data_IF_144268002397
#
_entry.id   IF_144268002397
#
_cell.length_a   1.000
_cell.length_b   1.000
_cell.length_c   1.000
_cell.angle_alpha   90.00
_cell.angle_beta   90.00
_cell.angle_gamma   90.00
#
_symmetry.space_group_name_H-M   'P 1'
#
loop_
_entity.id
_entity.type
_entity.pdbx_description
1 polymer ?
#
# COMPACT_ATOMS: atom_id res chain seq x y z
N UNK A 1 -2.76 -15.93 -8.30
CA UNK A 1 -3.33 -15.10 -9.44
C UNK A 1 -1.69 -14.56 -9.28
N UNK A 2 -1.00 -14.54 -10.64
CA UNK A 2 0.29 -13.92 -11.10
C UNK A 2 0.09 -13.01 -12.18
N UNK A 3 0.25 -11.36 -11.51
CA UNK A 3 0.09 -10.22 -12.33
C UNK A 3 0.74 -8.87 -11.47
N UNK A 4 0.55 -7.87 -11.74
CA UNK A 4 0.73 -6.26 -10.75
C UNK A 4 -0.76 -5.89 -10.54
N UNK A 5 -1.11 -6.23 -9.52
CA UNK A 5 -2.38 -5.28 -9.09
C UNK A 5 -1.99 -3.44 -8.91
N UNK A 6 -1.98 -2.97 -9.74
CA UNK A 6 -2.37 -1.84 -9.14
C UNK A 6 -3.66 -0.96 -9.51
N UNK A 7 -4.24 -0.82 -8.24
CA UNK A 7 -5.98 -0.20 -8.56
C UNK A 7 -5.72 1.24 -9.90
N UNK A 8 -5.41 1.16 -10.86
CA UNK A 8 -5.24 1.96 -11.97
C UNK A 8 -6.77 2.39 -12.27
N UNK A 9 -6.86 3.49 -12.54
CA UNK A 9 -8.11 4.27 -13.29
C UNK A 9 -8.03 3.62 -14.27
N UNK A 10 -9.04 3.19 -15.26
CA UNK A 10 -7.97 3.30 -16.58
C UNK A 10 -9.28 4.72 -17.50
N UNK A 11 -8.17 5.53 -17.77
CA UNK A 11 -8.41 6.72 -18.09
C UNK A 11 -9.08 6.90 -18.85
N UNK A 12 -10.18 7.45 -19.32
CA UNK A 12 -10.91 7.70 -20.85
C UNK A 12 -10.19 9.19 -20.76
N UNK A 13 -10.47 9.27 -22.58
CA UNK A 13 -10.61 10.74 -22.74
C UNK A 13 -12.30 11.46 -22.88
N UNK A 14 -12.85 12.21 -23.38
CA UNK A 14 -13.99 12.88 -23.23
C UNK A 14 -15.09 12.42 -24.13
N UNK A 15 -14.30 12.07 -24.90
CA UNK A 15 -15.09 11.33 -26.31
C UNK A 15 -15.24 9.06 -25.73
N UNK A 16 -14.89 8.97 -24.38
CA UNK A 16 -15.04 7.82 -23.94
C UNK A 16 -14.25 6.59 -24.79
N UNK A 17 -13.08 7.09 -25.29
CA UNK A 17 -12.12 6.37 -25.60
C UNK A 17 -11.03 5.69 -24.89
N UNK A 18 -10.28 5.09 -24.51
CA UNK A 18 -8.89 4.58 -23.87
C UNK A 18 -8.02 5.61 -23.61
N UNK A 19 -7.30 6.52 -22.83
CA UNK A 19 -5.99 7.26 -22.97
C UNK A 19 -4.87 6.82 -22.28
N UNK A 20 -4.50 6.14 -23.44
CA UNK A 20 -3.36 5.35 -23.64
C UNK A 20 -2.02 6.01 -22.75
N UNK A 21 -1.88 7.39 -22.98
CA UNK A 21 -0.73 8.23 -22.48
C UNK A 21 -0.89 8.41 -21.03
N UNK A 22 -2.26 8.94 -20.33
CA UNK A 22 -2.62 8.95 -19.01
C UNK A 22 -1.96 6.86 -18.75
N UNK A 23 -2.43 6.50 -19.13
CA UNK A 23 -2.24 4.71 -18.45
C UNK A 23 -0.44 4.55 -18.63
N UNK A 24 0.42 5.08 -19.47
CA UNK A 24 1.81 4.86 -19.34
C UNK A 24 2.36 5.77 -18.23
N UNK A 25 1.76 7.14 -18.15
CA UNK A 25 1.87 7.59 -16.72
C UNK A 25 1.60 7.04 -15.50
N UNK A 26 0.16 5.98 -15.64
CA UNK A 26 0.20 5.86 -14.21
C UNK A 26 0.79 4.57 -14.17
N UNK A 27 1.23 4.08 -15.30
CA UNK A 27 2.44 2.81 -14.41
C UNK A 27 3.36 3.58 -14.44
N UNK A 28 4.20 4.67 -14.57
CA UNK A 28 5.74 4.96 -14.68
C UNK A 28 5.54 5.67 -12.96
N UNK A 29 4.46 6.74 -13.13
CA UNK A 29 4.31 7.14 -11.31
C UNK A 29 3.83 6.04 -10.48
N UNK A 30 3.37 5.05 -10.46
CA UNK A 30 3.07 4.28 -9.93
C UNK A 30 2.51 4.47 -8.63
N UNK A 31 0.71 4.78 -9.26
CA UNK A 31 -0.21 5.16 -8.27
C UNK A 31 -0.70 4.07 -7.34
N UNK A 32 -0.44 4.06 -5.93
CA UNK A 32 -1.50 3.01 -5.44
C UNK A 32 -1.74 2.78 -3.79
N UNK A 33 -2.50 2.32 -3.19
CA UNK A 33 -2.72 2.05 -1.65
C UNK A 33 -1.38 1.65 -1.10
N UNK A 34 -1.16 0.38 -1.70
CA UNK A 34 -0.18 0.06 -0.99
C UNK A 34 1.06 0.43 -0.62
N UNK A 35 1.61 2.02 -1.63
CA UNK A 35 2.95 2.02 -1.39
C UNK A 35 2.64 3.40 -0.01
N UNK A 36 1.45 2.99 0.27
CA UNK A 36 1.40 3.62 1.79
C UNK A 36 2.11 3.12 3.11
N UNK A 37 2.29 1.23 2.79
CA UNK A 37 2.38 0.12 3.69
C UNK A 37 4.15 -0.14 3.52
N UNK A 38 4.07 0.17 2.03
CA UNK A 38 5.64 -1.66 1.63
C UNK A 38 6.57 -0.39 0.22
N UNK A 39 6.30 0.75 0.23
CA UNK A 39 7.35 1.94 -0.77
C UNK A 39 8.45 1.21 -1.20
N UNK A 40 9.23 0.51 -0.15
CA UNK A 40 10.15 -0.06 -0.16
C UNK A 40 10.33 -1.09 -1.59
N UNK A 41 8.97 -2.05 -1.66
CA UNK A 41 8.93 -2.92 -2.72
C UNK A 41 8.69 -2.57 -3.59
N UNK A 42 7.69 -1.67 -3.90
CA UNK A 42 7.97 -0.71 -5.19
C UNK A 42 9.02 -0.02 -5.94
N UNK A 43 9.37 0.81 -4.88
CA UNK A 43 11.17 1.08 -5.68
C UNK A 43 12.06 0.32 -5.89
N UNK A 44 11.91 -0.85 -5.17
CA UNK A 44 12.84 -2.07 -5.83
C UNK A 44 12.02 -2.67 -6.91
N UNK A 45 11.09 -3.06 -7.01
CA UNK A 45 10.66 -3.08 -8.35
C UNK A 45 10.72 -2.42 -9.58
N UNK A 46 10.76 -1.23 -9.33
CA UNK A 46 10.78 0.02 -10.19
C UNK A 46 12.62 -0.28 -10.73
N UNK A 47 13.73 -0.14 -9.40
CA UNK A 47 15.04 -0.42 -9.89
C UNK A 47 15.38 -1.43 -10.23
N UNK A 48 14.57 -2.55 -9.95
CA UNK A 48 14.97 -3.71 -10.87
C UNK A 48 14.91 -3.91 -12.24
N UNK A 49 13.52 -3.48 -13.10
CA UNK A 49 12.89 -3.53 -13.85
C UNK A 49 13.63 -2.10 -14.74
N UNK A 50 14.11 -1.11 -14.37
CA UNK A 50 14.95 -0.49 -15.02
C UNK A 50 17.01 -0.79 -15.15
N UNK A 51 16.90 -1.72 -14.71
CA UNK A 51 18.34 -2.84 -15.13
C UNK A 51 17.51 -3.75 -15.89
N UNK A 52 16.33 -4.01 -16.59
CA UNK A 52 16.00 -5.17 -16.73
C UNK A 52 15.97 -6.81 -16.48
N UNK A 53 16.10 -6.74 -15.25
CA UNK A 53 16.39 -7.80 -13.98
C UNK A 53 14.80 -7.84 -13.62
N UNK A 54 14.25 -8.26 -14.32
CA UNK A 54 12.97 -8.82 -14.40
C UNK A 54 12.40 -10.05 -13.30
N UNK A 55 12.92 -10.64 -12.74
CA UNK A 55 13.85 -11.92 -11.89
C UNK A 55 13.56 -11.48 -10.67
N UNK A 56 14.74 -10.50 -10.42
CA UNK A 56 14.32 -9.21 -9.24
C UNK A 56 13.12 -8.59 -8.95
N UNK A 57 13.07 -7.88 -9.95
CA UNK A 57 11.75 -7.19 -9.80
C UNK A 57 10.46 -8.32 -8.96
N UNK A 58 10.49 -9.40 -9.54
CA UNK A 58 9.18 -10.37 -9.60
C UNK A 58 9.62 -11.17 -8.02
N UNK A 59 10.39 -10.80 -7.19
CA UNK A 59 10.54 -11.15 -5.85
C UNK A 59 9.88 -10.19 -5.15
N UNK A 60 10.27 -8.84 -5.54
CA UNK A 60 9.02 -7.73 -5.09
C UNK A 60 7.93 -7.62 -4.97
N UNK A 61 7.72 -8.19 -6.35
CA UNK A 61 6.19 -7.99 -6.94
C UNK A 61 5.59 -9.23 -6.01
N UNK A 62 6.48 -10.04 -5.98
CA UNK A 62 5.81 -11.51 -5.24
C UNK A 62 5.09 -11.12 -3.86
N UNK A 63 6.08 -10.56 -3.07
CA UNK A 63 6.11 -10.06 -1.33
C UNK A 63 4.98 -8.84 -1.66
N UNK A 64 4.79 -8.27 -2.47
CA UNK A 64 3.61 -6.82 -2.80
C UNK A 64 2.12 -7.43 -3.08
N UNK A 65 2.19 -8.75 -3.52
CA UNK A 65 1.14 -9.69 -4.00
C UNK A 65 0.35 -9.87 -2.60
N UNK A 66 1.30 -10.46 -1.91
CA UNK A 66 0.79 -11.11 -0.55
C UNK A 66 -0.19 -10.00 0.40
N UNK A 67 0.61 -8.71 0.12
CA UNK A 67 -0.68 -7.86 1.01
C UNK A 67 -1.33 -7.54 0.05
N UNK A 68 -1.37 -7.48 -1.28
CA UNK A 68 -3.27 -7.75 -1.90
C UNK A 68 -3.90 -8.64 -1.58
N UNK A 69 -3.53 -9.68 -1.67
CA UNK A 69 -4.11 -11.10 -1.29
C UNK A 69 -4.67 -10.85 0.13
N UNK A 70 -3.94 -10.60 0.91
CA UNK A 70 -4.56 -9.80 2.37
C UNK A 70 -5.93 -8.63 2.20
N UNK A 71 -5.26 -7.75 1.49
CA UNK A 71 -6.14 -6.73 1.87
C UNK A 71 -7.78 -6.78 1.13
N UNK A 72 -7.92 -7.93 -0.47
CA UNK A 72 -8.52 -8.04 -0.81
C UNK A 72 -9.77 -9.57 -0.46
N UNK A 73 -9.43 -9.80 0.61
CA UNK A 73 -10.07 -10.37 1.06
C UNK A 73 -11.78 -10.30 1.71
N UNK A 74 -12.44 -10.86 1.53
CA UNK A 74 -13.95 -10.44 1.12
C UNK A 74 -14.65 -10.07 2.29
N UNK A 75 -15.28 -8.88 2.65
CA UNK A 75 -16.13 -8.61 3.67
C UNK A 75 -15.40 -7.95 5.05
N UNK A 76 -13.56 -8.82 5.04
CA UNK A 76 -13.02 -8.25 6.13
C UNK A 76 -11.83 -6.91 5.91
N UNK A 77 -11.52 -6.36 4.99
CA UNK A 77 -10.92 -5.35 5.05
C UNK A 77 -12.21 -3.86 4.11
N UNK A 78 -13.24 -4.48 3.85
CA UNK A 78 -14.15 -3.16 3.32
C UNK A 78 -14.28 -2.07 3.78
N UNK A 79 -13.67 -1.87 5.58
CA UNK A 79 -13.52 -0.73 6.34
C UNK A 79 -12.29 0.21 5.67
N UNK A 80 -12.25 1.21 5.13
CA UNK A 80 -11.05 2.06 4.85
C UNK A 80 -10.27 2.44 6.09
N UNK A 81 -10.79 2.38 7.78
CA UNK A 81 -10.16 2.29 8.36
C UNK A 81 -8.89 1.69 9.10
N UNK A 82 -9.26 0.07 7.91
CA UNK A 82 -8.35 -1.09 8.37
C UNK A 82 -6.96 -0.30 7.65
N UNK A 83 -6.74 0.49 6.81
CA UNK A 83 -5.66 1.01 6.40
C UNK A 83 -4.80 2.01 7.08
N UNK A 84 -5.55 3.05 7.66
CA UNK A 84 -5.15 3.72 8.47
C UNK A 84 -4.31 3.03 9.85
N UNK A 85 -5.02 1.82 10.16
CA UNK A 85 -4.36 1.34 11.22
C UNK A 85 -2.76 0.39 10.84
N UNK A 86 -2.76 -0.10 9.45
CA UNK A 86 -1.74 -0.39 8.93
C UNK A 86 -0.44 0.26 8.57
N UNK A 87 -1.08 1.62 8.56
CA UNK A 87 -0.06 3.12 7.96
C UNK A 87 0.45 3.44 9.47
N UNK A 88 -0.32 3.16 10.12
CA UNK A 88 0.48 3.40 11.86
C UNK A 88 1.37 2.24 12.49
N UNK A 89 1.00 1.09 12.31
CA UNK A 89 2.06 0.17 12.53
C UNK A 89 3.25 -0.05 11.46
N UNK A 90 3.48 1.11 10.41
CA UNK A 90 4.42 0.92 9.43
C UNK A 90 5.08 3.12 9.93
N UNK A 91 4.81 3.09 11.02
CA UNK A 91 5.41 4.40 11.77
C UNK A 91 4.12 5.49 11.22
N UNK A 92 3.29 5.45 10.20
CA UNK A 92 2.62 6.62 9.98
C UNK A 92 1.23 6.94 10.18
N UNK A 93 1.17 7.62 11.51
CA UNK A 93 -0.13 7.86 11.96
C UNK A 93 -0.52 8.74 11.54
N UNK A 94 -1.99 8.33 10.77
CA UNK A 94 -3.09 9.34 9.75
C UNK A 94 -4.07 9.68 10.49
N UNK A 95 -4.11 8.96 12.04
CA UNK A 95 -5.25 9.20 13.02
C UNK A 95 -6.42 7.75 12.40
N UNK A 96 -7.72 8.58 12.58
CA UNK A 96 -9.39 7.58 12.22
C UNK A 96 -9.99 8.26 10.83
N UNK A 97 -10.13 7.43 10.33
CA UNK A 97 -11.23 7.68 8.82
C UNK A 97 -12.38 8.19 9.56
N UNK A 98 -13.02 9.69 8.76
CA UNK A 98 -14.18 10.30 8.93
C UNK A 98 -15.29 9.16 8.67
N UNK A 99 -16.53 9.91 9.12
CA UNK A 99 -17.40 8.91 8.54
C UNK A 99 -17.99 8.52 6.51
N UNK A 100 -18.38 7.47 6.20
CA UNK A 100 -19.26 6.73 7.04
C UNK A 100 -17.99 5.45 7.74
N UNK A 101 -16.71 5.04 7.52
CA UNK A 101 -15.77 4.35 7.98
C UNK A 101 -15.71 4.95 9.02
N UNK A 102 -16.45 3.76 10.23
CA UNK A 102 -16.30 3.61 12.03
C UNK A 102 -14.75 3.04 12.20
N UNK A 103 -14.44 3.81 13.08
CA UNK A 103 -13.46 3.47 13.54
C UNK A 103 -13.17 1.65 13.82
N UNK A 104 -12.01 0.84 13.85
CA UNK A 104 -11.86 -0.27 14.70
C UNK A 104 -12.41 -0.83 16.26
N UNK A 105 -12.61 -1.66 16.44
CA UNK A 105 -12.65 -2.13 17.67
C UNK A 105 -11.26 -2.85 17.82
N UNK A 106 -10.51 -2.41 19.16
CA UNK A 106 -9.59 -2.72 19.58
C UNK A 106 -9.39 -3.99 19.61
N UNK A 107 -10.14 -5.40 19.32
CA UNK A 107 -10.47 -6.78 18.91
C UNK A 107 -9.91 -6.99 17.62
N UNK A 108 -10.67 -5.95 16.61
CA UNK A 108 -10.67 -6.03 14.52
C UNK A 108 -8.99 -5.50 14.93
N UNK A 109 -8.37 -4.54 15.62
CA UNK A 109 -7.27 -3.89 15.84
C UNK A 109 -5.91 -5.07 15.58
N UNK A 110 -6.25 -5.70 16.62
CA UNK A 110 -5.22 -6.66 16.93
C UNK A 110 -5.55 -7.88 16.03
N UNK A 111 -6.77 -8.32 15.77
CA UNK A 111 -6.54 -9.29 14.38
C UNK A 111 -6.01 -8.66 13.52
N UNK A 112 -6.44 -7.56 12.46
CA UNK A 112 -5.72 -7.02 11.48
C UNK A 112 -4.16 -6.84 11.42
N UNK A 113 -3.88 -6.68 12.35
CA UNK A 113 -2.30 -6.02 12.85
C UNK A 113 -1.38 -7.68 13.01
N UNK A 114 -1.71 -8.66 13.69
CA UNK A 114 -1.28 -9.94 13.39
C UNK A 114 -1.43 -10.64 11.99
N UNK A 115 -2.43 -10.15 11.42
CA UNK A 115 -2.77 -10.59 9.67
C UNK A 115 -1.33 -10.11 8.97
N UNK A 116 -1.58 -8.90 9.30
CA UNK A 116 -0.47 -8.16 8.33
C UNK A 116 1.34 -8.51 8.91
N UNK A 117 1.46 -8.37 10.31
CA UNK A 117 2.70 -9.09 10.66
C UNK A 117 3.20 -10.36 10.07
N UNK A 118 1.79 -11.47 9.60
CA UNK A 118 2.24 -12.61 9.91
C UNK A 118 3.31 -12.47 8.28
N UNK A 119 2.58 -11.88 7.41
CA UNK A 119 3.22 -11.25 5.94
C UNK A 119 4.71 -11.47 5.81
N UNK A 120 5.33 -10.96 7.05
CA UNK A 120 6.74 -10.89 7.13
C UNK A 120 7.39 -10.22 6.20
N UNK A 121 6.75 -9.02 5.53
CA UNK A 121 7.19 -8.09 4.16
C UNK A 121 7.41 -7.01 4.67
N UNK A 122 7.37 -6.50 5.95
CA UNK A 122 7.45 -4.92 6.53
C UNK A 122 8.23 -4.87 7.84
N UNK A 123 9.19 -4.26 7.82
CA UNK A 123 10.10 -3.83 8.85
C UNK A 123 9.27 -2.69 9.49
N UNK A 124 9.54 -2.76 10.79
CA UNK A 124 8.70 -1.99 11.97
C UNK A 124 9.44 -0.61 11.72
N UNK A 125 8.79 0.40 11.18
CA UNK A 125 9.52 1.66 10.47
C UNK A 125 9.64 2.37 11.56
N UNK A 126 10.98 2.61 12.06
CA UNK A 126 11.88 3.67 12.53
C UNK A 126 11.87 5.04 12.77
N UNK A 127 11.09 5.61 11.10
CA UNK A 127 11.05 6.59 10.73
C UNK A 127 9.90 7.45 12.15
N UNK A 128 9.15 6.78 13.08
CA UNK A 128 8.76 7.10 13.66
C UNK A 128 8.97 7.00 15.28
N UNK A 129 10.47 5.99 15.94
CA UNK A 129 10.92 6.23 17.41
C UNK A 129 10.35 8.13 17.28
N UNK A 130 10.36 8.08 18.52
CA UNK A 130 9.83 9.89 19.07
C UNK A 130 10.87 10.69 18.45
N UNK A 131 11.56 11.31 17.85
CA UNK A 131 12.27 12.41 17.35
C UNK A 131 11.70 13.45 18.37
N UNK A 132 13.03 13.58 19.52
CA UNK A 132 13.06 14.12 20.79
C UNK A 132 12.65 15.68 20.17
N UNK A 133 11.22 16.17 21.13
CA UNK A 133 10.31 17.15 20.81
C UNK A 133 10.91 18.18 20.43
N UNK A 134 10.27 18.40 18.68
CA UNK A 134 10.77 19.84 18.37
C UNK A 134 10.57 21.11 19.53
N UNK A 135 11.22 21.53 19.71
CA UNK A 135 10.60 22.85 21.29
C UNK A 135 10.13 23.74 19.62
N UNK A 136 9.27 24.28 20.31
CA UNK A 136 8.35 25.59 19.47
C UNK A 136 9.36 26.50 19.33
N UNK A 137 9.96 27.05 18.15
CA UNK A 137 10.43 28.38 18.29
C UNK A 137 10.00 29.87 18.87
#
# INVERSE_FOLDING_TARGET
MAGAFSAMFTPFTPDNTVNEEAIFQLIEYGIGLNYNMIPRHFAMICASAAKNDFRAAAKWQDEANRLVDLILEPGKWDNWSNFKILMRHVGIDCGFCRAPYAPLSPAQVRERLAAFARLEIVEKNRACAPTAKRTPA
#
